data_IF_820763154125
#
_entry.id   IF_820763154125
#
_cell.length_a   1.000
_cell.length_b   1.000
_cell.length_c   1.000
_cell.angle_alpha   90.00
_cell.angle_beta   90.00
_cell.angle_gamma   90.00
#
_symmetry.space_group_name_H-M   'P 1'
#
loop_
_entity.id
_entity.type
_entity.pdbx_description
1 polymer ?
#
# COMPACT_ATOMS: atom_id res chain seq x y z
N UNK A 1 -50.34 14.99 -6.56
CA UNK A 1 -49.57 15.70 -6.85
C UNK A 1 -48.53 15.12 -5.49
N UNK A 2 -47.75 14.61 -6.02
CA UNK A 2 -46.43 14.70 -5.20
C UNK A 2 -46.29 13.90 -4.01
N UNK A 3 -45.39 12.90 -3.98
CA UNK A 3 -45.63 11.56 -2.94
C UNK A 3 -43.60 12.05 -3.21
N UNK A 4 -43.11 12.69 -2.34
CA UNK A 4 -41.71 13.02 -2.18
C UNK A 4 -41.36 12.23 -0.70
N UNK A 5 -40.57 10.50 -1.69
CA UNK A 5 -39.76 10.02 -0.32
C UNK A 5 -38.32 10.54 -0.72
N UNK A 6 -37.98 11.23 0.66
CA UNK A 6 -36.59 11.29 0.65
C UNK A 6 -35.88 10.01 1.13
N UNK A 7 -35.11 9.35 -0.18
CA UNK A 7 -34.13 8.53 0.43
C UNK A 7 -33.10 8.98 1.18
N UNK A 8 -32.27 9.03 2.43
CA UNK A 8 -31.46 8.56 2.59
C UNK A 8 -30.36 8.07 2.47
N UNK A 9 -29.34 8.84 2.02
CA UNK A 9 -27.85 8.33 1.54
C UNK A 9 -27.26 7.52 2.75
N UNK A 10 -27.40 6.41 2.69
CA UNK A 10 -26.66 5.87 3.96
C UNK A 10 -25.43 5.96 3.22
N UNK A 11 -24.44 6.00 4.05
CA UNK A 11 -23.47 6.21 3.97
C UNK A 11 -22.10 4.55 3.47
N UNK A 12 -22.19 4.98 2.54
CA UNK A 12 -21.57 3.65 1.76
C UNK A 12 -20.19 3.15 2.64
N UNK A 13 -20.70 2.11 3.50
CA UNK A 13 -19.07 1.18 4.29
C UNK A 13 -18.10 1.14 3.10
N UNK A 14 -16.82 2.16 2.76
CA UNK A 14 -16.17 2.00 1.74
C UNK A 14 -15.33 0.25 2.11
N UNK A 15 -15.29 -0.24 1.10
CA UNK A 15 -14.73 -1.61 1.63
C UNK A 15 -13.77 -1.35 0.77
N UNK A 16 -12.18 -1.88 1.97
CA UNK A 16 -10.98 -1.23 1.47
C UNK A 16 -10.80 -2.25 -0.31
N UNK A 17 -9.97 -1.34 -0.97
CA UNK A 17 -9.67 -1.49 -2.35
C UNK A 17 -8.66 -2.78 -2.52
N UNK A 18 -8.65 -3.71 -3.46
CA UNK A 18 -8.11 -4.62 -3.74
C UNK A 18 -6.89 -4.84 -3.62
N UNK A 19 -5.79 -3.68 -3.42
CA UNK A 19 -4.77 -3.21 -2.96
C UNK A 19 -4.20 -3.53 -1.73
N UNK A 20 -5.28 -2.47 -0.82
CA UNK A 20 -5.15 -2.92 0.91
C UNK A 20 -5.37 -4.29 1.02
N UNK A 21 -6.30 -5.02 0.42
CA UNK A 21 -6.43 -6.44 1.26
C UNK A 21 -5.32 -7.01 0.84
N UNK A 22 -4.73 -7.13 -0.53
CA UNK A 22 -3.47 -7.71 -0.76
C UNK A 22 -2.60 -7.60 -0.03
N UNK A 23 -2.50 -6.29 0.45
CA UNK A 23 -1.35 -6.32 1.35
C UNK A 23 -1.22 -6.76 2.78
N UNK A 24 -2.99 -6.13 3.11
CA UNK A 24 -2.97 -6.99 4.88
C UNK A 24 -2.87 -8.08 4.31
N UNK A 25 -3.56 -9.38 3.79
CA UNK A 25 -3.09 -10.76 3.75
C UNK A 25 -1.95 -10.90 3.18
N UNK A 26 -0.96 -9.94 2.91
CA UNK A 26 0.56 -10.74 3.04
C UNK A 26 1.32 -10.32 4.37
N UNK A 27 0.88 -9.04 4.65
CA UNK A 27 1.56 -8.99 6.18
C UNK A 27 0.94 -9.60 7.06
N UNK A 28 0.22 -10.22 7.04
CA UNK A 28 -0.91 -11.22 7.92
C UNK A 28 0.19 -12.65 7.83
N UNK A 29 0.42 -12.83 6.77
CA UNK A 29 1.03 -14.18 6.17
C UNK A 29 2.01 -14.30 6.53
N UNK A 30 3.35 -13.03 6.29
CA UNK A 30 4.77 -13.17 7.03
C UNK A 30 4.76 -13.14 8.33
N UNK A 31 3.75 -11.94 8.89
CA UNK A 31 4.13 -12.26 10.69
C UNK A 31 2.83 -13.84 11.10
N UNK A 32 2.82 -14.27 10.51
CA UNK A 32 2.50 -15.62 10.88
C UNK A 32 3.66 -16.75 10.57
N UNK A 33 4.25 -16.53 9.07
CA UNK A 33 5.12 -17.49 9.21
C UNK A 33 6.71 -17.65 9.55
N UNK A 34 6.98 -16.15 9.48
CA UNK A 34 8.15 -15.58 9.88
C UNK A 34 8.14 -14.39 10.78
N UNK A 35 7.88 -14.61 11.98
CA UNK A 35 7.06 -13.80 13.27
C UNK A 35 8.96 -13.32 13.74
N UNK A 36 8.30 -11.87 13.31
CA UNK A 36 9.83 -10.60 13.82
C UNK A 36 10.71 -10.60 12.84
N UNK A 37 10.23 -10.81 11.22
CA UNK A 37 10.88 -10.86 10.21
C UNK A 37 9.63 -9.13 9.20
N UNK A 38 10.84 -8.30 8.92
CA UNK A 38 10.33 -7.00 8.15
C UNK A 38 9.64 -7.64 7.05
N UNK A 39 8.82 -6.88 6.25
CA UNK A 39 8.34 -7.15 5.00
C UNK A 39 8.84 -5.52 4.07
N UNK A 40 9.56 -5.86 3.36
CA UNK A 40 9.90 -4.76 2.48
C UNK A 40 8.96 -4.77 1.02
N UNK A 41 9.26 -3.73 -0.17
CA UNK A 41 9.01 -3.49 -0.91
C UNK A 41 9.54 -2.30 -1.90
N UNK A 42 10.09 -2.51 -3.27
CA UNK A 42 10.70 -1.50 -4.41
C UNK A 42 9.25 -0.94 -4.76
N UNK A 43 9.33 0.35 -4.89
CA UNK A 43 8.65 0.86 -5.47
C UNK A 43 9.43 1.94 -6.31
N UNK A 44 8.93 2.78 -7.56
CA UNK A 44 9.42 3.71 -8.64
C UNK A 44 9.21 5.06 -7.64
N UNK A 45 10.26 5.52 -7.31
CA UNK A 45 10.12 7.11 -7.02
C UNK A 45 8.98 7.85 -7.81
N UNK A 46 8.90 7.77 -9.05
CA UNK A 46 8.23 8.24 -9.60
C UNK A 46 6.34 8.42 -9.60
N UNK A 47 6.26 6.76 -8.62
CA UNK A 47 4.81 6.17 -9.08
C UNK A 47 4.25 6.88 -6.96
N UNK A 48 3.19 8.16 -7.19
CA UNK A 48 3.19 9.07 -6.21
C UNK A 48 2.14 8.28 -5.35
N UNK A 49 1.23 7.62 -6.62
CA UNK A 49 -0.01 6.89 -5.56
C UNK A 49 0.35 5.41 -4.95
N UNK A 50 1.11 5.15 -5.68
CA UNK A 50 1.55 4.13 -4.59
C UNK A 50 2.57 4.19 -3.48
N UNK A 51 3.54 5.32 -3.58
CA UNK A 51 4.35 6.15 -2.22
C UNK A 51 2.99 6.43 -1.26
N UNK A 52 2.01 6.76 -1.68
CA UNK A 52 0.99 7.50 -0.94
C UNK A 52 0.35 6.32 -0.20
N UNK A 53 -0.33 5.23 -0.58
CA UNK A 53 -0.48 4.30 -0.33
C UNK A 53 0.50 3.36 0.59
N UNK A 54 1.47 2.90 0.24
CA UNK A 54 2.75 2.68 1.30
C UNK A 54 3.01 3.57 2.60
N UNK A 55 2.94 5.02 2.05
CA UNK A 55 3.33 5.83 3.48
C UNK A 55 2.16 5.74 4.12
N UNK A 56 0.74 5.47 3.91
CA UNK A 56 -0.21 5.83 4.68
C UNK A 56 -0.23 4.05 5.27
N UNK A 57 -0.04 2.95 4.61
CA UNK A 57 0.32 1.55 5.37
C UNK A 57 1.35 1.61 6.28
N UNK A 58 1.69 2.50 6.64
CA UNK A 58 2.89 3.02 8.09
C UNK A 58 4.48 2.43 7.67
N UNK A 59 4.66 1.96 6.55
CA UNK A 59 5.90 1.61 5.74
C UNK A 59 7.02 3.17 5.23
N UNK A 60 8.26 2.92 5.82
CA UNK A 60 9.42 3.63 6.10
C UNK A 60 10.52 3.61 4.50
N UNK A 61 10.68 4.77 3.96
CA UNK A 61 11.82 4.65 3.17
C UNK A 61 12.82 4.61 3.87
N UNK A 62 13.76 3.15 3.13
CA UNK A 62 14.89 2.86 4.10
C UNK A 62 16.28 2.84 2.94
N UNK A 63 15.70 2.91 1.55
CA UNK A 63 16.93 2.89 0.99
C UNK A 63 16.19 3.63 -0.31
N UNK A 64 17.35 4.24 -1.23
CA UNK A 64 16.77 4.89 -2.92
C UNK A 64 18.07 4.43 -3.39
N UNK A 65 17.39 3.81 -4.72
CA UNK A 65 18.68 3.48 -5.69
C UNK A 65 18.27 3.90 -7.05
N UNK A 66 19.35 3.57 -7.74
CA UNK A 66 18.98 3.96 -9.01
C UNK A 66 19.28 2.54 -9.88
N UNK A 67 18.07 2.34 -10.94
CA UNK A 67 17.88 1.49 -11.56
C UNK A 67 17.93 1.21 -13.20
N UNK A 68 19.04 1.06 -13.72
CA UNK A 68 18.99 1.11 -15.54
C UNK A 68 18.06 0.37 -15.43
N UNK A 69 17.18 0.75 -17.13
CA UNK A 69 15.61 0.24 -17.30
C UNK A 69 16.39 0.14 -18.84
N UNK A 70 15.67 -1.26 -19.60
CA UNK A 70 15.83 -0.86 -21.03
C UNK A 70 15.54 0.42 -21.63
N UNK A 71 16.48 0.56 -22.60
CA UNK A 71 16.52 1.59 -23.60
C UNK A 71 17.70 2.87 -23.05
N UNK A 72 18.32 2.48 -21.67
CA UNK A 72 19.13 3.77 -21.16
C UNK A 72 18.88 4.21 -20.43
N UNK A 73 17.65 4.34 -19.95
CA UNK A 73 16.91 5.12 -18.70
C UNK A 73 17.51 4.69 -17.74
N UNK A 74 17.90 5.76 -17.07
CA UNK A 74 18.22 5.37 -15.58
C UNK A 74 16.90 5.80 -14.24
N UNK A 75 16.48 5.03 -13.78
CA UNK A 75 15.13 5.05 -13.06
C UNK A 75 15.28 5.12 -11.59
N UNK A 76 14.87 5.63 -10.56
CA UNK A 76 14.88 5.98 -9.28
C UNK A 76 13.88 4.95 -8.45
N UNK A 77 14.38 3.99 -7.59
CA UNK A 77 13.24 3.46 -6.56
C UNK A 77 14.05 3.70 -5.27
N UNK A 78 12.65 3.04 -4.37
CA UNK A 78 12.22 3.31 -3.33
C UNK A 78 12.47 1.99 -2.54
N UNK A 79 12.38 1.93 -1.32
CA UNK A 79 12.60 1.03 -0.46
C UNK A 79 12.05 0.87 0.75
N UNK A 80 10.66 0.57 0.58
CA UNK A 80 9.82 0.63 1.71
C UNK A 80 10.06 -0.55 2.70
N UNK A 81 10.31 -0.38 3.89
CA UNK A 81 10.06 -1.48 4.84
C UNK A 81 9.08 -1.11 6.04
N UNK A 82 8.32 -2.23 6.34
CA UNK A 82 7.32 -2.32 7.49
C UNK A 82 8.24 -3.30 8.71
N UNK A 83 8.63 -3.22 9.57
CA UNK A 83 9.65 -3.57 10.60
C UNK A 83 8.34 -4.23 12.06
N UNK A 84 7.77 -3.67 12.13
CA UNK A 84 6.62 -4.78 12.67
C UNK A 84 5.04 -4.64 12.26
N UNK A 85 4.72 -5.72 11.68
CA UNK A 85 3.64 -6.43 11.40
C UNK A 85 2.32 -6.89 11.91
N UNK A 86 2.76 -6.71 13.79
CA UNK A 86 1.58 -7.05 14.51
C UNK A 86 0.28 -5.96 14.24
N UNK A 87 0.17 -4.91 13.29
CA UNK A 87 -0.99 -4.08 13.19
C UNK A 87 -1.54 -4.16 12.45
N UNK A 88 -1.44 -5.35 11.31
CA UNK A 88 -2.34 -5.83 10.25
C UNK A 88 -3.31 -6.96 10.30
#
# INVERSE_FOLDING_TARGET
MAHASKRACAARSAQPGARAQLFVAAARWVASTEPGWPLHLWVFAANADARRFYQRMGGVVVEQSDKAMPGGVTRSLLRYLWCDLSGF
#
